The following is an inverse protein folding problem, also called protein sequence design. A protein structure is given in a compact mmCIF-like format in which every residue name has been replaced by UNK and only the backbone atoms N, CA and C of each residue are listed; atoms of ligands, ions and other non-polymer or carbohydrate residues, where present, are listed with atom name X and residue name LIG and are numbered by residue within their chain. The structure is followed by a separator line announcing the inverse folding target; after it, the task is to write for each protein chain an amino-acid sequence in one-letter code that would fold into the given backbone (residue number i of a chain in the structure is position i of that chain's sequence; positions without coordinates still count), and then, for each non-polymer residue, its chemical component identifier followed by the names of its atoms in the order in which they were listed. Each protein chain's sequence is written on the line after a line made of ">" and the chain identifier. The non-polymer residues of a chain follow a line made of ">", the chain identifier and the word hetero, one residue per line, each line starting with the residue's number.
data_IF_676922605468
#
_entry.id   IF_676922605468
#
_cell.length_a   1.000
_cell.length_b   1.000
_cell.length_c   1.000
_cell.angle_alpha   90.00
_cell.angle_beta   90.00
_cell.angle_gamma   90.00
#
_symmetry.space_group_name_H-M   'P 1'
#
loop_
_entity.id
_entity.type
_entity.pdbx_description
1 polymer ?
#
# COMPACT_ATOMS: atom_id res chain seq x y z
N UNK A 1 69.86 28.98 -11.57
CA UNK A 1 69.43 28.36 -12.15
C UNK A 1 68.26 27.27 -11.36
N UNK A 2 67.08 27.68 -10.06
CA UNK A 2 66.49 26.52 -9.72
C UNK A 2 65.22 26.71 -9.10
N UNK A 3 64.24 27.58 -9.69
CA UNK A 3 62.86 27.96 -9.41
C UNK A 3 61.86 27.24 -10.71
N UNK A 4 62.32 26.95 -11.58
CA UNK A 4 61.47 26.64 -12.21
C UNK A 4 60.72 25.53 -12.23
N UNK A 5 60.71 24.08 -11.49
CA UNK A 5 60.21 22.96 -10.74
C UNK A 5 59.22 22.91 -9.74
N UNK A 6 59.36 24.15 -9.15
CA UNK A 6 58.48 24.39 -8.43
C UNK A 6 57.19 24.58 -8.17
N UNK A 7 56.97 25.85 -9.38
CA UNK A 7 55.50 25.96 -10.09
C UNK A 7 54.72 25.23 -10.41
N UNK A 8 55.53 24.10 -11.22
CA UNK A 8 54.74 22.60 -11.46
C UNK A 8 54.03 21.63 -10.72
N UNK A 9 54.95 21.65 -9.91
CA UNK A 9 54.19 20.97 -8.70
C UNK A 9 53.36 21.42 -7.85
N UNK A 10 53.00 22.86 -7.57
CA UNK A 10 52.61 23.07 -6.65
C UNK A 10 51.09 23.56 -7.54
N UNK A 11 51.38 23.32 -8.99
CA UNK A 11 49.70 23.37 -9.98
C UNK A 11 49.25 22.10 -9.90
N UNK A 12 50.26 21.14 -10.07
CA UNK A 12 49.40 19.86 -9.97
C UNK A 12 48.96 19.40 -8.44
N UNK A 13 49.46 19.80 -7.76
CA UNK A 13 48.70 19.50 -6.07
C UNK A 13 47.45 20.16 -6.03
N UNK A 14 47.22 20.90 -6.92
CA UNK A 14 46.05 22.56 -6.79
C UNK A 14 44.98 21.75 -7.33
N UNK A 15 45.50 20.92 -8.68
CA UNK A 15 44.45 19.95 -9.83
C UNK A 15 44.25 18.93 -8.78
N UNK A 16 44.92 18.04 -7.71
CA UNK A 16 44.24 16.60 -7.52
C UNK A 16 43.75 17.22 -6.36
N UNK A 17 43.76 17.78 -5.47
CA UNK A 17 42.72 18.40 -4.68
C UNK A 17 41.75 18.59 -5.10
N UNK A 18 41.35 19.65 -6.48
CA UNK A 18 40.32 19.66 -6.57
C UNK A 18 39.07 18.30 -7.54
N UNK A 19 40.04 17.74 -7.90
CA UNK A 19 39.79 16.41 -8.27
C UNK A 19 39.19 15.47 -7.48
N UNK A 20 39.63 15.26 -5.91
CA UNK A 20 39.60 14.97 -4.96
C UNK A 20 38.40 15.52 -4.55
N UNK A 21 37.99 16.66 -4.10
CA UNK A 21 37.12 17.64 -3.80
C UNK A 21 35.68 17.02 -5.15
N UNK A 22 35.71 17.19 -5.84
CA UNK A 22 34.90 16.46 -6.65
C UNK A 22 33.98 15.33 -6.69
N UNK A 23 35.00 14.29 -6.57
CA UNK A 23 35.07 12.92 -6.05
C UNK A 23 33.82 12.84 -4.83
N UNK A 24 34.67 14.21 -3.81
CA UNK A 24 33.47 13.30 -2.32
C UNK A 24 32.73 14.32 -2.60
N UNK A 25 32.18 14.91 -2.93
CA UNK A 25 30.82 15.77 -3.43
C UNK A 25 29.65 15.01 -4.42
N UNK A 26 30.12 13.97 -5.34
CA UNK A 26 29.61 13.49 -6.30
C UNK A 26 29.60 12.20 -5.11
N UNK A 27 29.87 11.56 -4.41
CA UNK A 27 29.56 10.79 -3.19
C UNK A 27 28.56 11.05 -2.47
N UNK A 28 29.22 12.35 -2.23
CA UNK A 28 27.81 13.19 -1.22
C UNK A 28 26.52 12.94 -1.74
N UNK A 29 26.38 13.30 -2.61
CA UNK A 29 25.05 13.50 -3.69
C UNK A 29 24.46 11.90 -3.94
N UNK A 30 25.51 10.88 -4.07
CA UNK A 30 24.78 9.56 -4.39
C UNK A 30 23.92 8.84 -2.96
N UNK A 31 24.74 9.42 -1.99
CA UNK A 31 24.51 8.59 -1.03
C UNK A 31 22.77 9.68 -0.54
N UNK A 32 23.04 10.82 -0.13
CA UNK A 32 22.05 11.57 0.09
C UNK A 32 20.61 10.84 -0.96
N UNK A 33 20.77 10.66 -2.30
CA UNK A 33 20.14 10.18 -3.14
C UNK A 33 18.99 9.19 -2.71
N UNK A 34 20.77 7.99 -2.40
CA UNK A 34 20.08 6.72 -1.80
C UNK A 34 19.29 6.58 -0.75
N UNK A 35 19.47 7.67 0.00
CA UNK A 35 19.02 7.66 1.43
C UNK A 35 17.29 8.30 1.64
N UNK A 36 17.09 8.73 0.09
CA UNK A 36 15.91 10.10 0.16
C UNK A 36 14.93 8.40 -0.53
N UNK A 37 15.72 7.86 -1.34
CA UNK A 37 15.00 6.85 -2.29
C UNK A 37 14.47 5.39 -0.94
N UNK A 38 15.26 5.14 0.10
CA UNK A 38 15.06 4.65 0.83
C UNK A 38 13.87 4.63 2.07
N UNK A 39 14.09 6.33 2.34
CA UNK A 39 13.39 6.99 2.91
C UNK A 39 11.80 6.48 2.35
N UNK A 40 11.07 6.83 1.41
CA UNK A 40 10.28 7.04 0.47
C UNK A 40 10.01 5.18 0.37
N UNK A 41 10.68 4.44 0.04
CA UNK A 41 10.30 3.37 -0.01
C UNK A 41 9.43 2.75 1.37
N UNK A 42 10.40 2.76 2.60
CA UNK A 42 9.82 2.68 3.90
C UNK A 42 8.51 3.58 4.13
N UNK A 43 8.04 4.48 3.81
CA UNK A 43 7.12 5.07 4.10
C UNK A 43 5.63 4.47 3.06
N UNK A 44 6.37 3.99 1.98
CA UNK A 44 5.55 3.01 1.19
C UNK A 44 4.67 1.97 1.27
N UNK A 45 5.99 1.40 2.10
CA UNK A 45 5.83 0.06 3.23
C UNK A 45 4.84 0.35 4.05
N UNK A 46 5.10 0.87 4.56
CA UNK A 46 4.47 1.43 6.33
C UNK A 46 2.91 1.24 6.13
N UNK A 47 2.38 2.32 4.77
CA UNK A 47 1.13 3.13 4.36
C UNK A 47 0.43 1.79 4.24
N UNK A 48 1.46 1.38 3.16
CA UNK A 48 0.77 -0.18 2.53
C UNK A 48 0.55 -1.41 3.61
N UNK A 49 1.68 -1.62 4.99
CA UNK A 49 1.11 -2.25 5.95
C UNK A 49 0.32 -2.17 6.59
N UNK A 50 -0.27 -0.66 6.89
CA UNK A 50 -1.46 -0.01 7.59
C UNK A 50 -2.45 -0.40 6.87
N UNK A 51 -2.46 -0.13 5.33
CA UNK A 51 -3.87 -0.91 4.88
C UNK A 51 -4.34 -1.97 5.03
N UNK A 52 -3.00 -3.06 4.66
CA UNK A 52 -4.00 -4.24 5.29
C UNK A 52 -3.82 -4.70 6.41
N UNK A 53 -3.44 -4.18 7.05
CA UNK A 53 -3.84 -4.55 8.66
C UNK A 53 -5.46 -4.30 8.96
N UNK A 54 -5.80 -3.08 8.39
CA UNK A 54 -7.32 -2.34 8.25
C UNK A 54 -8.03 -3.48 7.33
N UNK A 55 -7.90 -3.60 6.49
CA UNK A 55 -8.74 -4.61 5.72
C UNK A 55 -8.68 -5.69 6.23
N UNK A 56 -7.55 -6.68 7.23
CA UNK A 56 -7.87 -7.91 7.62
C UNK A 56 -8.99 -7.62 9.29
N UNK A 57 -8.72 -6.69 9.57
CA UNK A 57 -9.78 -6.36 10.11
C UNK A 57 -11.50 -6.21 9.81
N UNK A 58 -11.38 -5.88 8.81
CA UNK A 58 -12.76 -5.72 7.82
C UNK A 58 -13.24 -7.49 7.58
N UNK A 59 -11.89 -8.35 7.18
CA UNK A 59 -12.12 -9.07 6.93
C UNK A 59 -12.56 -9.88 7.91
N UNK A 60 -12.31 -10.14 9.08
CA UNK A 60 -12.25 -10.77 10.62
C UNK A 60 -14.00 -10.33 11.14
N UNK A 61 -14.07 -8.95 10.61
CA UNK A 61 -15.27 -8.89 11.25
C UNK A 61 -16.37 -9.63 10.75
N UNK A 62 -16.29 -9.15 8.99
CA UNK A 62 -16.98 -10.14 7.97
C UNK A 62 -17.42 -11.39 8.41
N UNK A 63 -16.19 -12.12 8.80
CA UNK A 63 -16.19 -13.83 9.22
C UNK A 63 -17.09 -13.57 10.65
N UNK A 64 -16.98 -12.98 11.86
CA UNK A 64 -17.46 -12.78 12.86
C UNK A 64 -19.39 -12.73 12.74
N UNK A 65 -19.22 -11.51 11.90
CA UNK A 65 -20.63 -11.34 11.34
C UNK A 65 -21.14 -12.64 11.06
N UNK A 66 -20.44 -13.56 10.11
CA UNK A 66 -21.02 -14.81 9.36
C UNK A 66 -21.64 -15.84 10.33
N UNK A 67 -20.57 -15.87 11.53
CA UNK A 67 -20.26 -16.75 12.19
C UNK A 67 -21.77 -16.71 13.12
N UNK A 68 -22.23 -15.69 13.62
CA UNK A 68 -23.50 -15.29 14.26
C UNK A 68 -24.55 -15.00 13.91
N UNK A 69 -24.50 -15.18 12.32
CA UNK A 69 -26.11 -15.09 11.73
C UNK A 69 -26.45 -16.12 12.20
N UNK A 70 -27.91 -16.19 12.94
CA UNK A 70 -28.32 -17.01 13.40
C UNK A 70 -30.16 -17.13 12.51
N UNK A 71 -30.15 -16.52 11.95
CA UNK A 71 -31.48 -16.05 11.03
C UNK A 71 -31.67 -16.09 9.69
N UNK A 72 -32.40 -16.52 9.23
CA UNK A 72 -32.37 -16.60 7.68
C UNK A 72 -32.03 -15.56 6.62
N UNK A 73 -32.71 -14.16 7.39
CA UNK A 73 -33.11 -13.03 7.27
C UNK A 73 -31.81 -12.26 7.25
N UNK A 74 -30.74 -12.90 6.62
CA UNK A 74 -29.35 -12.24 6.36
C UNK A 74 -29.07 -11.87 5.18
N UNK A 75 -30.12 -10.27 4.67
CA UNK A 75 -29.55 -10.04 3.68
C UNK A 75 -27.97 -9.51 3.25
N UNK A 76 -27.52 -9.42 2.00
CA UNK A 76 -26.34 -8.52 1.45
C UNK A 76 -26.46 -7.23 1.87
N UNK A 77 -27.67 -6.42 1.82
CA UNK A 77 -27.72 -5.24 2.46
C UNK A 77 -27.30 -4.89 3.99
N UNK A 78 -27.87 -6.04 5.20
CA UNK A 78 -27.86 -5.75 6.21
C UNK A 78 -26.22 -6.27 6.75
N UNK A 79 -25.43 -6.87 5.79
CA UNK A 79 -24.07 -7.30 6.31
C UNK A 79 -23.13 -6.20 5.85
N UNK A 80 -23.25 -5.89 4.75
CA UNK A 80 -22.99 -4.90 4.20
C UNK A 80 -22.95 -2.86 4.85
N UNK A 81 -24.31 -2.87 5.31
CA UNK A 81 -24.71 -1.74 6.11
C UNK A 81 -24.22 -1.84 7.53
N UNK A 82 -23.66 -3.18 8.65
CA UNK A 82 -23.35 -3.39 9.71
C UNK A 82 -21.69 -3.13 9.18
N UNK A 83 -21.20 -3.82 8.08
CA UNK A 83 -19.37 -3.09 8.01
C UNK A 83 -19.04 -1.85 7.69
N UNK A 84 -20.10 -0.85 6.93
CA UNK A 84 -19.78 0.44 6.51
C UNK A 84 -19.71 1.41 7.70
N UNK A 85 -20.81 0.65 8.80
CA UNK A 85 -21.60 1.58 10.21
C UNK A 85 -19.74 1.04 11.14
N UNK A 86 -19.47 0.44 10.90
CA UNK A 86 -18.48 -0.47 11.91
C UNK A 86 -16.86 0.21 11.73
N UNK A 87 -16.94 0.64 10.16
CA UNK A 87 -15.66 0.92 9.52
C UNK A 87 -15.91 2.36 8.51
N UNK A 88 -17.23 3.49 8.83
CA UNK A 88 -17.07 4.56 8.66
C UNK A 88 -16.09 5.46 8.40
N UNK A 89 -14.92 5.18 8.84
CA UNK A 89 -13.82 6.23 8.95
C UNK A 89 -12.95 5.41 7.24
N UNK A 90 -13.36 4.35 6.77
CA UNK A 90 -12.81 3.80 5.99
C UNK A 90 -13.37 4.11 4.17
N UNK A 91 -13.01 4.78 3.37
CA UNK A 91 -13.47 4.92 2.21
C UNK A 91 -13.31 3.86 1.06
N UNK A 92 -13.48 3.33 1.80
CA UNK A 92 -13.73 1.77 0.53
C UNK A 92 -15.37 1.83 0.01
N UNK A 93 -15.50 0.91 -1.14
CA UNK A 93 -16.69 -0.02 -1.55
C UNK A 93 -16.67 -1.53 -1.08
N UNK A 94 -17.53 -1.36 -0.17
CA UNK A 94 -17.61 -2.90 0.04
C UNK A 94 -18.94 -3.63 -0.83
N UNK A 95 -18.70 -5.11 -1.33
CA UNK A 95 -19.58 -5.40 -1.63
C UNK A 95 -19.41 -6.69 -1.41
N UNK A 96 -21.29 -7.49 -0.76
CA UNK A 96 -20.87 -8.85 0.19
C UNK A 96 -22.06 -9.14 -0.97
N UNK A 97 -21.85 -10.95 -0.86
CA UNK A 97 -22.77 -11.43 -1.81
C UNK A 97 -22.92 -12.86 -0.79
N UNK A 98 -24.08 -12.70 -0.93
CA UNK A 98 -24.54 -14.26 0.28
C UNK A 98 -25.37 -14.77 -0.58
N UNK A 99 -25.41 -16.59 0.00
CA UNK A 99 -26.24 -17.29 -0.85
C UNK A 99 -27.56 -17.21 -1.15
N UNK A 100 -28.41 -17.80 -2.31
CA UNK A 100 -29.03 -16.78 -3.19
C UNK A 100 -29.97 -17.48 -2.77
N UNK A 101 -30.41 -19.16 -2.14
CA UNK A 101 -31.53 -20.06 -2.14
C UNK A 101 -32.33 -19.38 -0.38
N UNK A 102 -31.60 -18.25 0.17
CA UNK A 102 -32.35 -17.95 1.49
C UNK A 102 -31.57 -19.04 2.40
N UNK A 103 -30.98 -19.66 2.12
CA UNK A 103 -30.50 -20.90 3.17
C UNK A 103 -29.06 -19.94 3.40
N UNK A 104 -29.22 -20.26 5.32
CA UNK A 104 -28.05 -19.67 6.03
C UNK A 104 -26.27 -20.35 6.01
N UNK A 105 -26.49 -21.34 5.54
CA UNK A 105 -25.88 -22.72 5.11
C UNK A 105 -25.45 -22.21 3.59
N UNK A 106 -23.96 -21.65 3.12
CA UNK A 106 -23.50 -21.40 2.01
C UNK A 106 -22.67 -20.82 2.18
N UNK A 107 -21.99 -20.20 0.77
CA UNK A 107 -21.20 -18.90 0.57
C UNK A 107 -21.21 -17.57 0.42
N UNK A 108 -20.72 -17.00 1.37
CA UNK A 108 -20.56 -15.80 1.87
C UNK A 108 -19.65 -15.32 0.91
N UNK A 109 -19.12 -14.06 0.11
CA UNK A 109 -18.07 -12.94 -0.04
C UNK A 109 -18.04 -11.71 0.04
N UNK A 110 -17.41 -11.19 0.80
CA UNK A 110 -16.62 -9.63 0.89
C UNK A 110 -15.64 -9.47 -0.06
N UNK A 111 -16.08 -8.89 -1.10
CA UNK A 111 -15.18 -8.15 -1.78
C UNK A 111 -14.74 -6.15 -1.38
N UNK A 112 -13.68 -5.87 -1.23
CA UNK A 112 -13.50 -4.46 -1.00
C UNK A 112 -12.59 -3.56 -1.89
N UNK A 113 -13.05 -3.16 -2.60
CA UNK A 113 -12.46 -1.99 -3.44
C UNK A 113 -11.99 -0.25 -2.80
N UNK A 114 -10.76 -0.09 -3.09
CA UNK A 114 -10.80 1.44 -3.25
C UNK A 114 -10.19 2.06 -4.42
N UNK A 115 -10.24 2.48 -5.13
CA UNK A 115 -9.45 4.25 -6.13
C UNK A 115 -8.27 4.73 -5.47
N UNK A 116 -7.27 4.83 -5.59
CA UNK A 116 -6.23 5.56 -4.85
C UNK A 116 -5.62 6.29 -6.07
N UNK A 117 -5.89 7.39 -6.10
CA UNK A 117 -5.36 8.50 -7.09
C UNK A 117 -4.00 9.16 -6.18
N UNK A 118 -3.02 8.82 -7.15
CA UNK A 118 -1.71 9.54 -6.53
C UNK A 118 -1.52 10.45 -7.40
N UNK A 119 -1.38 12.05 -6.38
CA UNK A 119 -1.41 13.22 -6.90
C UNK A 119 0.79 13.05 -7.19
N UNK A 120 1.08 12.79 -7.99
CA UNK A 120 2.66 12.82 -8.54
C UNK A 120 2.71 14.32 -8.84
N UNK A 121 3.47 14.80 -7.66
CA UNK A 121 4.30 16.57 -8.11
C UNK A 121 4.34 16.84 -9.61
N UNK A 122 3.76 17.18 -9.97
CA UNK A 122 4.49 17.56 -11.39
C UNK A 122 5.93 18.41 -11.78
N UNK A 123 6.81 17.58 -12.32
CA UNK A 123 8.34 18.43 -12.68
C UNK A 123 7.76 19.16 -13.61
N UNK A 124 8.57 20.43 -13.46
CA UNK A 124 8.34 21.87 -13.77
C UNK A 124 8.15 21.74 -15.16
N UNK A 125 6.41 21.90 -15.48
CA UNK A 125 6.44 21.38 -17.67
C UNK A 125 6.09 20.16 -17.91
N UNK A 126 5.62 19.11 -17.06
CA UNK A 126 4.95 18.28 -17.08
C UNK A 126 3.64 17.77 -17.16
N UNK A 127 3.26 17.47 -18.22
CA UNK A 127 1.22 17.17 -17.81
C UNK A 127 1.40 15.75 -16.67
N UNK A 128 0.89 16.39 -15.08
CA UNK A 128 0.40 15.35 -14.39
C UNK A 128 -0.63 13.72 -14.47
N UNK A 129 0.22 13.09 -14.59
CA UNK A 129 -0.78 11.51 -15.37
C UNK A 129 -0.89 11.34 -13.86
N UNK A 130 -2.41 11.55 -13.41
CA UNK A 130 -2.56 10.59 -11.85
C UNK A 130 -2.51 8.96 -12.50
N UNK A 131 -1.94 8.59 -11.51
CA UNK A 131 -1.34 7.18 -11.35
C UNK A 131 -3.29 6.67 -10.40
N UNK A 132 -3.79 6.27 -11.52
CA UNK A 132 -5.09 5.63 -10.33
C UNK A 132 -4.47 4.11 -10.01
N UNK A 133 -4.49 3.29 -9.01
CA UNK A 133 -4.08 2.09 -8.86
C UNK A 133 -5.70 1.55 -7.57
N UNK A 134 -5.84 0.25 -7.83
CA UNK A 134 -6.65 -0.29 -7.53
C UNK A 134 -6.55 -1.44 -6.18
N UNK A 135 -6.35 -0.55 -4.37
CA UNK A 135 -5.90 -1.62 -4.03
C UNK A 135 -7.75 -2.44 -3.95
N UNK A 136 -7.32 -3.77 -3.85
CA UNK A 136 -8.45 -5.04 -3.88
C UNK A 136 -8.41 -6.17 -2.45
N UNK A 137 -9.22 -6.39 -1.94
CA UNK A 137 -9.13 -7.59 -0.97
C UNK A 137 -10.49 -8.57 -1.46
N UNK A 138 -10.59 -9.31 -0.78
CA UNK A 138 -11.69 -10.66 -0.78
C UNK A 138 -11.24 -11.21 0.21
N UNK A 139 -12.51 -11.60 0.88
CA UNK A 139 -12.48 -12.91 2.03
C UNK A 139 -13.49 -13.79 1.39
N UNK A 140 -13.66 -15.02 1.19
CA UNK A 140 -14.84 -15.71 0.41
C UNK A 140 -14.47 -17.08 1.55
N UNK A 141 -15.96 -17.12 2.42
CA UNK A 141 -16.19 -18.27 3.34
C UNK A 141 -17.11 -18.76 3.30
N UNK A 142 -17.58 -20.06 3.55
CA UNK A 142 -18.04 -21.31 3.73
C UNK A 142 -18.91 -21.18 5.00
N UNK A 143 -20.16 -21.26 5.00
CA UNK A 143 -20.83 -21.13 6.66
C UNK A 143 -21.76 -22.95 6.36
N UNK A 144 -21.30 -23.74 7.37
CA UNK A 144 -22.49 -24.89 8.11
C UNK A 144 -22.84 -24.82 8.61
N UNK A 145 -23.64 -25.25 9.39
CA UNK A 145 -24.29 -24.67 10.23
C UNK A 145 -23.44 -23.63 11.10
N UNK A 146 -23.03 -24.14 12.60
CA UNK A 146 -22.24 -23.11 13.16
C UNK A 146 -20.64 -23.39 12.86
N UNK A 147 -20.63 -23.89 11.15
CA UNK A 147 -18.94 -24.05 11.59
C UNK A 147 -18.83 -22.75 10.20
N UNK A 148 -17.74 -22.30 10.28
CA UNK A 148 -17.50 -20.91 9.17
C UNK A 148 -15.78 -21.78 9.04
N UNK A 149 -15.63 -22.13 7.75
CA UNK A 149 -14.81 -22.34 7.29
C UNK A 149 -14.09 -20.72 5.96
N UNK A 150 -12.72 -20.29 6.22
CA UNK A 150 -12.18 -19.78 5.07
C UNK A 150 -11.79 -20.39 3.99
N UNK A 151 -12.36 -19.98 2.73
CA UNK A 151 -11.82 -20.41 1.51
C UNK A 151 -10.93 -19.80 0.97
N UNK A 152 -11.14 -18.37 0.92
CA UNK A 152 -10.27 -17.35 0.18
C UNK A 152 -9.82 -16.70 0.96
N UNK A 153 -8.72 -15.78 1.25
CA UNK A 153 -8.23 -14.85 1.31
C UNK A 153 -7.31 -14.02 0.74
N UNK A 154 -7.27 -13.09 -0.01
CA UNK A 154 -6.58 -12.45 -0.91
C UNK A 154 -6.68 -11.01 -0.93
N UNK A 155 -5.10 -10.12 -0.43
CA UNK A 155 -5.28 -8.97 -0.98
C UNK A 155 -4.40 -8.93 -2.84
N UNK A 156 -4.75 -7.90 -3.19
CA UNK A 156 -4.17 -7.86 -4.47
C UNK A 156 -4.07 -6.00 -4.66
N UNK A 157 -3.34 -5.26 -5.50
CA UNK A 157 -3.15 -4.19 -6.09
C UNK A 157 -3.25 -3.99 -7.64
#
# INVERSE_FOLDING_TARGET
>A
MRNKNMRGKRGMAMVSVMFAMTIVMLFGVLITANAMNAGNAVKLYEVNTKQRNKLSEVGEYFVAKVVDLSDTTATAEKLETAIKDNFADLTYDFVVTVPTDGNINGEYTLSVQRTVKEETPAEEGGETIPAEYKIYFAVKVQKDGNNVKILTWRYGV
#
